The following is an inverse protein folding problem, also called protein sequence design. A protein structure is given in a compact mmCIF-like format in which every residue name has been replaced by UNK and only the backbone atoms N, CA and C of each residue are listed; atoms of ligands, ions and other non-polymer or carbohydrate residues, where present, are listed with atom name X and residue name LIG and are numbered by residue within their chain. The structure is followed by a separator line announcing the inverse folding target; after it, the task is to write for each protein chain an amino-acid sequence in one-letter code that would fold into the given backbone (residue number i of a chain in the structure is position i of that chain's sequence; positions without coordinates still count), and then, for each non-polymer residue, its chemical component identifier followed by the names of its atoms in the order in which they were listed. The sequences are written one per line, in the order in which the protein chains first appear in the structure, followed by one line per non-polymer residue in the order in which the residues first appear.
data_IF_054552531858
#
_entry.id   IF_054552531858
#
_cell.length_a   1.000
_cell.length_b   1.000
_cell.length_c   1.000
_cell.angle_alpha   90.00
_cell.angle_beta   90.00
_cell.angle_gamma   90.00
#
_symmetry.space_group_name_H-M   'P 1'
#
loop_
_entity.id
_entity.type
_entity.pdbx_description
1 polymer ?
#
# COMPACT_ATOMS: atom_id res chain seq x y z
N UNK A 1 -11.25 -7.09 15.97
CA UNK A 1 -10.76 -7.24 14.52
C UNK A 1 -12.00 -6.25 14.30
N UNK A 2 -12.96 -5.27 14.69
CA UNK A 2 -13.35 -4.46 13.90
C UNK A 2 -12.62 -2.71 13.53
N UNK A 3 -11.94 -2.77 15.37
CA UNK A 3 -10.20 -2.14 15.40
C UNK A 3 -9.15 -1.88 14.33
N UNK A 4 -8.96 -3.18 13.91
CA UNK A 4 -8.10 -3.46 13.17
C UNK A 4 -8.87 -2.94 11.61
N UNK A 5 -9.34 -3.50 11.77
CA UNK A 5 -10.29 -3.01 10.04
C UNK A 5 -10.27 -1.70 9.64
N UNK A 6 -10.55 -1.09 10.77
CA UNK A 6 -10.45 0.41 10.54
C UNK A 6 -9.54 1.09 10.31
N UNK A 7 -8.28 0.83 10.93
CA UNK A 7 -7.03 1.37 10.86
C UNK A 7 -6.62 0.75 9.47
N UNK A 8 -6.73 -0.38 8.82
CA UNK A 8 -6.06 -0.74 7.74
C UNK A 8 -6.78 -0.27 6.53
N UNK A 9 -8.05 0.45 6.60
CA UNK A 9 -8.73 1.49 5.96
C UNK A 9 -7.91 2.70 6.18
N UNK A 10 -7.90 3.00 7.17
CA UNK A 10 -6.92 4.37 7.51
C UNK A 10 -5.42 4.49 6.58
N UNK A 11 -4.98 3.41 6.85
CA UNK A 11 -3.56 3.19 5.90
C UNK A 11 -4.14 2.75 4.49
N UNK A 12 -4.67 2.55 4.15
CA UNK A 12 -4.92 2.40 2.69
C UNK A 12 -5.15 3.77 1.84
N UNK A 13 -6.03 4.80 3.03
CA UNK A 13 -6.20 6.15 2.37
C UNK A 13 -4.95 6.64 2.29
N UNK A 14 -4.07 6.28 3.19
CA UNK A 14 -3.05 7.50 4.12
C UNK A 14 -1.86 7.04 2.60
N UNK A 15 -2.13 5.39 2.03
CA UNK A 15 -1.45 5.03 1.16
C UNK A 15 -1.74 6.23 -0.15
N UNK A 16 -2.62 6.42 -0.70
CA UNK A 16 -3.61 6.85 -1.64
C UNK A 16 -2.51 8.17 -1.62
N UNK A 17 -2.28 9.21 -0.53
CA UNK A 17 -1.94 10.39 -0.33
C UNK A 17 -0.09 10.45 -0.53
N UNK A 18 0.18 9.42 0.07
CA UNK A 18 1.77 9.43 0.16
C UNK A 18 1.84 8.56 -1.17
N UNK A 19 1.44 8.10 -2.03
CA UNK A 19 1.88 7.98 -3.34
C UNK A 19 2.19 9.36 -4.28
N UNK A 20 0.73 10.01 -3.97
CA UNK A 20 0.76 11.19 -4.67
C UNK A 20 2.02 12.28 -4.28
N UNK A 21 2.19 12.37 -3.14
CA UNK A 21 3.70 13.12 -2.45
C UNK A 21 4.59 12.85 -2.26
N UNK A 22 5.50 11.42 -2.98
CA UNK A 22 6.19 10.76 -3.60
C UNK A 22 6.63 11.07 -4.97
N UNK A 23 5.34 11.00 -5.70
CA UNK A 23 5.55 11.41 -6.88
C UNK A 23 5.63 12.20 -7.77
N UNK A 24 5.65 13.59 -6.57
CA UNK A 24 5.25 15.18 -6.81
C UNK A 24 6.88 15.61 -7.51
N UNK A 25 7.75 14.75 -7.00
CA UNK A 25 9.59 14.49 -7.45
C UNK A 25 10.09 13.88 -7.95
N UNK A 26 10.77 14.35 -9.14
CA UNK A 26 12.04 13.01 -9.22
C UNK A 26 12.62 12.64 -8.28
N UNK A 27 12.65 11.64 -7.76
CA UNK A 27 13.76 11.24 -6.43
C UNK A 27 14.70 10.21 -7.01
N UNK A 28 14.65 10.07 -7.87
CA UNK A 28 16.14 9.30 -8.76
C UNK A 28 17.03 9.78 -9.53
N UNK A 29 16.55 11.00 -9.72
CA UNK A 29 17.30 12.00 -10.82
C UNK A 29 17.12 11.80 -12.85
N UNK A 30 16.22 10.46 -12.63
CA UNK A 30 15.92 10.03 -14.50
C UNK A 30 14.82 11.20 -14.94
N UNK A 31 14.61 12.13 -14.48
CA UNK A 31 13.59 13.07 -15.03
C UNK A 31 12.14 12.50 -15.36
N UNK A 32 11.99 11.50 -14.89
CA UNK A 32 10.91 10.79 -14.65
C UNK A 32 9.79 10.76 -13.73
N UNK A 33 9.10 11.07 -13.35
CA UNK A 33 7.86 11.25 -11.71
C UNK A 33 7.16 9.73 -12.18
N UNK A 34 7.89 9.17 -10.75
CA UNK A 34 6.98 7.60 -10.47
C UNK A 34 6.39 7.39 -9.33
N UNK A 35 5.60 6.66 -8.84
CA UNK A 35 5.41 6.00 -7.68
C UNK A 35 5.89 5.35 -7.33
N UNK A 36 5.85 5.20 -5.64
CA UNK A 36 7.09 4.18 -4.90
C UNK A 36 6.65 2.69 -5.21
N UNK A 37 7.40 1.42 -5.43
CA UNK A 37 7.14 0.72 -5.67
C UNK A 37 7.43 0.08 -3.94
N UNK A 38 7.95 -0.03 -3.18
CA UNK A 38 7.83 0.05 -1.72
C UNK A 38 7.20 0.84 -0.63
N UNK A 39 7.02 -0.09 0.31
CA UNK A 39 6.40 1.05 1.51
C UNK A 39 7.95 1.31 2.30
N UNK A 40 8.78 0.23 2.84
CA UNK A 40 9.82 1.25 2.93
C UNK A 40 10.90 1.28 2.44
N UNK A 41 11.69 2.50 2.61
CA UNK A 41 12.90 2.62 1.51
C UNK A 41 13.97 1.48 2.15
N UNK A 42 14.60 1.37 0.97
CA UNK A 42 16.08 0.64 1.33
C UNK A 42 16.92 1.84 1.86
N UNK A 43 18.10 1.41 3.00
CA UNK A 43 18.85 1.75 4.01
C UNK A 43 19.71 2.81 3.04
N UNK A 44 19.34 3.90 3.31
CA UNK A 44 20.00 4.81 3.28
C UNK A 44 19.40 5.51 1.79
N UNK A 45 18.06 5.70 1.50
CA UNK A 45 18.04 5.80 0.46
C UNK A 45 16.31 6.11 0.52
N UNK A 46 15.66 6.73 -0.34
CA UNK A 46 13.94 7.34 -0.42
C UNK A 46 13.56 7.07 -1.79
N UNK A 47 13.67 5.04 -1.55
CA UNK A 47 13.01 4.84 -3.10
C UNK A 47 11.95 4.22 -2.61
N UNK A 48 10.95 4.37 -1.49
CA UNK A 48 10.13 3.91 -0.68
C UNK A 48 8.95 5.04 -0.19
N UNK A 49 7.97 4.57 0.40
CA UNK A 49 7.19 5.58 0.86
C UNK A 49 7.66 6.22 2.73
N UNK A 50 8.48 5.37 3.00
CA UNK A 50 9.00 5.66 4.57
C UNK A 50 10.40 5.45 4.59
N UNK A 51 10.98 6.69 4.88
CA UNK A 51 12.24 6.65 5.52
C UNK A 51 12.63 7.49 6.58
N UNK A 52 13.74 6.93 7.42
CA UNK A 52 13.82 7.74 8.74
C UNK A 52 14.10 9.06 8.50
N UNK A 53 13.74 10.13 9.18
CA UNK A 53 14.05 11.79 8.97
C UNK A 53 14.14 12.30 10.48
N UNK A 54 15.08 13.07 10.45
CA UNK A 54 15.55 13.86 11.01
C UNK A 54 15.12 15.37 11.41
N UNK A 55 14.00 15.77 11.73
CA UNK A 55 13.94 17.30 11.22
C UNK A 55 14.82 18.25 11.56
N UNK A 56 15.25 18.04 13.04
CA UNK A 56 16.61 18.87 13.34
C UNK A 56 17.73 19.01 12.71
N UNK A 57 17.97 17.92 11.62
CA UNK A 57 19.16 17.62 11.01
C UNK A 57 18.19 18.45 9.54
N UNK A 58 17.71 19.00 9.14
CA UNK A 58 16.82 19.34 7.33
C UNK A 58 16.00 17.95 7.09
N UNK A 59 15.91 17.17 7.69
CA UNK A 59 15.43 15.91 6.46
C UNK A 59 14.31 16.06 5.96
N UNK A 60 14.15 15.50 4.85
CA UNK A 60 12.84 15.62 4.44
C UNK A 60 12.29 14.95 5.02
N UNK A 61 10.53 14.69 5.85
CA UNK A 61 9.69 14.00 6.23
C UNK A 61 9.38 12.97 5.30
N UNK A 62 9.39 11.56 5.33
CA UNK A 62 9.09 10.62 4.50
C UNK A 62 7.60 11.01 4.06
N UNK A 63 6.97 10.45 3.00
CA UNK A 63 5.49 10.68 2.83
C UNK A 63 4.16 9.87 3.57
N UNK A 64 4.99 8.54 3.98
CA UNK A 64 4.15 8.30 5.25
C UNK A 64 4.10 8.26 6.34
N UNK A 65 5.14 8.87 6.55
CA UNK A 65 5.96 9.40 7.78
C UNK A 65 4.78 10.46 8.75
N UNK A 66 4.13 11.60 8.07
CA UNK A 66 3.32 12.53 8.83
C UNK A 66 1.78 12.20 8.86
N UNK A 67 1.65 11.29 7.89
CA UNK A 67 0.39 10.74 7.58
C UNK A 67 -0.09 9.36 8.65
N UNK A 68 0.69 8.56 9.30
CA UNK A 68 0.64 7.46 9.99
C UNK A 68 1.73 7.70 11.60
N UNK A 69 1.57 8.47 12.26
CA UNK A 69 2.58 8.41 12.66
C UNK A 69 3.00 7.50 13.65
N UNK A 70 2.13 6.03 14.10
CA UNK A 70 3.03 4.89 14.60
C UNK A 70 3.52 3.95 13.49
N UNK A 71 3.18 4.42 11.91
CA UNK A 71 3.53 3.65 11.13
C UNK A 71 5.43 3.57 11.03
N UNK A 72 5.85 4.66 11.50
CA UNK A 72 7.38 4.56 11.69
C UNK A 72 8.12 3.56 12.22
N UNK A 73 7.66 3.14 13.78
CA UNK A 73 7.74 1.86 14.25
C UNK A 73 7.51 0.64 13.73
N UNK A 74 6.85 0.48 12.75
CA UNK A 74 6.15 -1.13 12.24
C UNK A 74 7.22 -0.97 10.96
N UNK A 75 7.44 0.26 10.09
CA UNK A 75 8.19 -0.02 9.07
C UNK A 75 9.83 0.14 8.97
N UNK A 76 10.13 1.05 9.83
CA UNK A 76 11.60 1.14 10.81
C UNK A 76 12.00 -0.38 11.22
N UNK A 77 11.22 -0.80 11.98
CA UNK A 77 11.73 -2.22 12.08
C UNK A 77 10.71 -3.62 11.68
N UNK A 78 10.28 -3.29 10.15
CA UNK A 78 9.82 -4.07 9.81
C UNK A 78 10.47 -4.97 9.22
N UNK A 79 10.50 -6.44 9.48
CA UNK A 79 11.06 -7.46 8.99
C UNK A 79 9.74 -8.54 8.20
N UNK A 80 10.12 -8.52 6.85
CA UNK A 80 9.26 -9.18 5.91
C UNK A 80 8.31 -10.31 6.84
N UNK A 81 6.87 -10.20 6.53
CA UNK A 81 5.78 -10.98 6.80
C UNK A 81 5.53 -10.45 8.77
N UNK A 82 6.06 -9.23 9.19
CA UNK A 82 4.95 -8.70 10.07
C UNK A 82 4.05 -8.01 9.99
N UNK A 83 2.40 -7.74 10.72
CA UNK A 83 1.63 -7.23 10.69
C UNK A 83 1.97 -5.95 11.24
N UNK A 84 0.87 -5.25 10.67
CA UNK A 84 1.39 -4.01 11.37
C UNK A 84 -0.88 -3.84 12.35
N UNK A 85 -0.81 -3.91 13.30
CA UNK A 85 -2.36 -4.08 14.04
C UNK A 85 -2.69 -4.89 13.47
N UNK A 86 -2.38 -6.82 13.20
CA UNK A 86 -3.01 -7.69 12.64
C UNK A 86 -3.33 -7.64 11.21
N UNK A 87 -2.83 -6.26 10.46
CA UNK A 87 -3.03 -6.57 9.34
C UNK A 87 -1.56 -6.63 8.15
N UNK A 88 -1.71 -7.18 7.14
CA UNK A 88 -0.26 -7.09 5.82
C UNK A 88 -0.50 -6.42 5.40
N UNK A 89 0.43 -5.21 4.46
CA UNK A 89 -0.17 -4.21 3.67
C UNK A 89 0.83 -4.84 2.01
N UNK A 90 0.41 -5.12 0.92
CA UNK A 90 1.76 -5.16 -0.27
C UNK A 90 1.07 -4.27 -1.28
N UNK A 91 1.87 -3.58 -1.97
CA UNK A 91 1.81 -2.82 -2.97
C UNK A 91 1.77 -3.20 -4.14
N UNK A 92 0.11 -4.04 -4.87
CA UNK A 92 0.30 -4.30 -6.16
C UNK A 92 0.77 -3.63 -7.36
N UNK A 93 1.22 -4.61 -8.50
CA UNK A 93 1.62 -3.78 -9.49
C UNK A 93 0.95 -3.66 -11.36
N UNK A 94 -0.31 -4.24 -10.70
CA UNK A 94 -1.05 -4.17 -12.17
C UNK A 94 -2.48 -4.37 -11.77
N UNK A 95 -3.73 -4.19 -12.73
CA UNK A 95 -4.62 -3.84 -12.71
C UNK A 95 -5.21 -5.20 -13.56
N UNK A 96 -6.76 -5.14 -13.29
CA UNK A 96 -7.39 -6.41 -14.34
C UNK A 96 -8.51 -5.50 -15.14
N UNK A 97 -8.75 -5.87 -16.09
CA UNK A 97 -10.26 -5.84 -17.03
C UNK A 97 -11.03 -5.04 -16.65
N UNK A 98 -11.35 -5.77 -14.90
CA UNK A 98 -12.40 -5.05 -14.32
C UNK A 98 -12.32 -3.76 -13.60
N UNK A 99 -11.12 -2.63 -13.65
CA UNK A 99 -10.94 -1.82 -13.00
C UNK A 99 -10.93 -0.65 -13.87
N UNK A 100 -11.19 0.32 -13.69
CA UNK A 100 -11.43 1.58 -14.12
C UNK A 100 -10.33 1.96 -15.05
N UNK A 101 -10.28 1.84 -16.20
CA UNK A 101 -9.19 2.00 -17.35
C UNK A 101 -8.82 0.66 -18.18
N UNK A 102 -9.23 -0.33 -17.59
CA UNK A 102 -9.34 -1.47 -18.04
C UNK A 102 -7.40 -2.45 -17.22
N UNK A 103 -7.48 -3.58 -18.03
CA UNK A 103 -6.05 -4.10 -17.74
C UNK A 103 -4.83 -3.67 -18.39
N UNK A 104 -4.00 -2.95 -17.40
CA UNK A 104 -2.83 -2.59 -17.57
C UNK A 104 -1.76 -2.60 -16.36
N UNK A 105 -0.36 -3.28 -16.81
CA UNK A 105 0.71 -2.66 -15.71
C UNK A 105 0.92 -1.65 -15.05
N UNK A 106 1.30 -1.09 -14.32
CA UNK A 106 1.68 -0.16 -13.44
C UNK A 106 3.02 0.00 -13.54
N UNK A 107 3.94 -0.50 -13.50
CA UNK A 107 5.39 -0.99 -13.85
C UNK A 107 5.58 -0.70 -15.35
N UNK A 108 6.13 0.17 -15.86
CA UNK A 108 6.95 0.21 -17.29
C UNK A 108 8.50 0.71 -17.58
N UNK A 109 8.59 -0.26 -17.95
CA UNK A 109 10.25 0.03 -18.13
C UNK A 109 10.72 -0.20 -16.88
N UNK A 110 10.39 -0.53 -15.78
CA UNK A 110 11.21 -0.22 -14.31
C UNK A 110 10.57 0.49 -13.82
N UNK A 111 9.23 1.31 -13.72
CA UNK A 111 9.39 2.75 -13.39
C UNK A 111 7.86 2.66 -13.43
N UNK A 112 7.35 2.68 -11.90
CA UNK A 112 5.64 2.52 -11.27
C UNK A 112 5.26 3.98 -12.08
N UNK A 113 4.59 3.72 -13.22
CA UNK A 113 4.24 5.28 -13.93
C UNK A 113 2.73 4.91 -14.47
N UNK A 114 2.63 4.35 -14.21
CA UNK A 114 0.88 3.71 -14.80
C UNK A 114 -0.53 3.96 -13.87
N UNK A 115 0.23 3.53 -12.78
CA UNK A 115 -0.87 4.30 -11.56
C UNK A 115 -0.10 3.45 -10.26
N UNK A 116 -0.78 3.06 -9.31
CA UNK A 116 -0.56 2.10 -7.85
C UNK A 116 -1.84 1.72 -7.25
N UNK A 117 -1.20 0.55 -6.64
CA UNK A 117 -2.72 -0.45 -5.90
C UNK A 117 -1.66 -1.00 -4.53
N UNK A 118 -2.79 -1.20 -4.00
CA UNK A 118 -2.41 -2.04 -2.60
C UNK A 118 -3.48 -2.92 -1.97
N UNK A 119 -3.20 -3.65 -1.26
CA UNK A 119 -3.78 -5.40 -0.77
C UNK A 119 -3.70 -5.12 1.03
N UNK A 120 -4.47 -4.74 1.86
CA UNK A 120 -4.58 -4.97 3.45
C UNK A 120 -5.21 -6.78 3.50
N UNK A 121 -4.50 -7.52 4.35
CA UNK A 121 -5.09 -8.42 4.64
C UNK A 121 -5.07 -8.38 5.94
N UNK A 122 -5.81 -9.69 6.82
CA UNK A 122 -5.68 -10.00 8.00
C UNK A 122 -4.87 -10.80 8.04
N UNK A 123 -3.81 -10.92 9.20
CA UNK A 123 -2.43 -11.87 9.36
C UNK A 123 -3.19 -13.33 9.76
N UNK A 124 -4.00 -13.17 10.55
CA UNK A 124 -5.29 -14.00 11.12
C UNK A 124 -6.24 -13.85 10.83
N UNK A 125 -7.21 -14.44 9.42
CA UNK A 125 -8.36 -14.40 8.89
C UNK A 125 -9.21 -15.15 10.14
N UNK A 126 -10.61 -14.03 11.24
CA UNK A 126 -11.41 -14.30 12.20
C UNK A 126 -10.65 -13.91 13.34
N UNK A 127 -9.18 -13.75 13.69
CA UNK A 127 -8.76 -13.18 15.03
C UNK A 127 -8.22 -11.39 14.52
N UNK A 128 -7.34 -11.63 14.05
CA UNK A 128 -7.12 -10.04 13.28
C UNK A 128 -8.19 -9.48 12.26
N UNK A 129 -8.94 -9.92 11.86
CA UNK A 129 -9.75 -9.49 11.13
C UNK A 129 -10.47 -10.45 10.28
N UNK A 130 -11.13 -9.87 9.43
CA UNK A 130 -12.41 -10.75 8.23
C UNK A 130 -12.14 -10.64 7.42
N UNK A 131 -12.33 -9.37 6.32
CA UNK A 131 -12.29 -8.90 5.40
C UNK A 131 -10.62 -8.01 4.75
N UNK A 132 -10.48 -8.61 3.54
CA UNK A 132 -9.49 -8.29 2.70
C UNK A 132 -9.64 -6.87 1.82
N UNK A 133 -8.91 -6.01 1.73
CA UNK A 133 -9.45 -4.74 1.27
C UNK A 133 -8.61 -4.22 0.19
N UNK A 134 -8.70 -3.91 -0.79
CA UNK A 134 -8.13 -2.96 -1.79
C UNK A 134 -8.35 -1.86 -2.54
N UNK A 135 -7.11 -1.10 -2.74
CA UNK A 135 -7.47 0.38 -3.29
C UNK A 135 -6.49 0.92 -4.51
N UNK A 136 -6.58 1.33 -5.53
CA UNK A 136 -5.79 1.71 -6.61
C UNK A 136 -6.05 3.31 -6.28
N UNK A 137 -5.12 3.70 -6.88
CA UNK A 137 -5.26 5.70 -7.64
C UNK A 137 -6.47 6.11 -7.79
N UNK A 138 -8.00 5.51 -7.98
CA UNK A 138 -8.57 5.91 -8.35
C UNK A 138 -9.75 6.07 -7.05
N UNK A 139 -8.95 5.61 -6.09
CA UNK A 139 -9.45 5.83 -4.72
C UNK A 139 -10.05 5.19 -3.84
N UNK A 140 -11.07 4.30 -4.92
CA UNK A 140 -12.15 3.61 -3.97
C UNK A 140 -11.43 2.21 -3.42
N UNK A 141 -12.11 2.12 -2.22
CA UNK A 141 -12.03 0.89 -2.15
C UNK A 141 -12.64 -0.18 -1.74
N UNK A 142 -12.52 -1.23 -2.28
CA UNK A 142 -13.32 -2.71 -2.05
C UNK A 142 -12.84 -3.36 -0.99
N UNK A 143 -13.83 -4.40 -0.64
CA UNK A 143 -13.65 -5.04 0.24
C UNK A 143 -14.11 -6.51 0.03
N UNK A 144 -13.95 -7.87 0.72
CA UNK A 144 -14.23 -9.17 0.37
C UNK A 144 -13.61 -9.74 1.18
N UNK A 145 -14.06 -10.76 1.89
CA UNK A 145 -14.36 -11.74 2.70
C UNK A 145 -13.63 -12.96 2.49
N UNK A 146 -12.42 -13.35 2.40
CA UNK A 146 -11.46 -14.53 1.62
C UNK A 146 -11.95 -15.95 2.47
N UNK A 147 -12.33 -15.75 3.92
CA UNK A 147 -12.23 -16.58 4.25
C UNK A 147 -10.82 -17.48 4.83
N UNK A 148 -10.92 -18.41 5.35
CA UNK A 148 -9.28 -18.92 6.05
C UNK A 148 -8.08 -18.82 4.96
N UNK A 149 -8.29 -18.51 3.67
CA UNK A 149 -6.92 -18.46 2.99
C UNK A 149 -7.27 -17.17 2.56
N UNK A 150 -7.43 -16.13 3.21
CA UNK A 150 -7.21 -15.00 3.27
C UNK A 150 -5.65 -14.39 2.98
N UNK A 151 -4.68 -15.00 4.02
CA UNK A 151 -3.66 -14.62 4.29
C UNK A 151 -2.68 -15.05 2.95
N UNK A 152 -2.97 -16.52 2.28
CA UNK A 152 -2.09 -16.84 1.55
C UNK A 152 -3.15 -16.32 0.10
N UNK A 153 -3.94 -16.17 -0.38
CA UNK A 153 -4.38 -15.08 -1.16
C UNK A 153 -3.93 -14.06 -1.25
N UNK A 154 -4.10 -12.76 -0.06
CA UNK A 154 -3.11 -11.83 -0.12
C UNK A 154 -1.34 -11.39 -0.22
N UNK A 155 -1.26 -12.69 -0.04
CA UNK A 155 0.55 -12.82 0.19
C UNK A 155 0.84 -12.86 -1.48
N UNK A 156 0.25 -13.78 -2.27
CA UNK A 156 0.04 -14.08 -3.59
C UNK A 156 -0.49 -13.30 -4.37
N UNK A 157 -0.96 -11.63 -4.12
CA UNK A 157 -1.95 -10.91 -4.80
C UNK A 157 -0.76 -9.93 -5.62
N UNK A 158 -0.94 -9.54 -6.87
CA UNK A 158 -0.09 -8.85 -7.44
C UNK A 158 -1.18 -8.01 -8.12
N UNK A 159 -2.45 -8.10 -8.70
CA UNK A 159 -3.34 -7.75 -9.59
C UNK A 159 -4.39 -6.57 -8.70
N UNK A 160 -4.87 -5.68 -8.79
CA UNK A 160 -5.94 -4.66 -8.48
C UNK A 160 -6.83 -5.16 -9.11
N UNK A 161 -8.17 -6.24 -8.50
CA UNK A 161 -8.58 -7.07 -9.47
C UNK A 161 -10.42 -6.95 -8.48
N UNK A 162 -10.95 -6.21 -8.74
CA UNK A 162 -12.24 -5.46 -7.94
C UNK A 162 -13.45 -6.03 -8.42
N UNK A 163 -13.21 -7.52 -8.95
CA UNK A 163 -14.20 -8.10 -9.26
C UNK A 163 -15.24 -8.66 -8.78
N UNK A 164 -16.55 -9.91 -9.17
CA UNK A 164 -17.54 -10.31 -8.77
C UNK A 164 -16.88 -10.60 -7.12
N UNK A 165 -17.94 -10.40 -6.39
CA UNK A 165 -17.60 -10.59 -5.18
C UNK A 165 -16.93 -9.41 -4.39
N UNK A 166 -16.49 -8.48 -4.39
CA UNK A 166 -15.93 -7.67 -4.36
C UNK A 166 -17.17 -6.19 -3.98
N UNK A 167 -16.82 -5.77 -2.75
CA UNK A 167 -18.25 -4.96 -2.41
C UNK A 167 -17.54 -3.45 -2.13
N UNK A 168 -17.99 -2.10 -2.69
CA UNK A 168 -17.25 -1.05 -2.67
C UNK A 168 -17.48 -0.85 -0.89
N UNK A 169 -16.52 -0.45 -0.13
CA UNK A 169 -16.26 -0.17 1.09
C UNK A 169 -16.50 1.64 1.01
N UNK A 170 -17.99 1.78 2.18
CA UNK A 170 -18.25 3.01 2.11
C UNK A 170 -18.03 3.67 3.64
#
# INVERSE_FOLDING_TARGET
IGGNERNAIYVLRAFIDAQRTYAARDRDGDGVLQYAQKLASTSGKQDGLYWPADAAKGDEASPFGPLIAESAAYLKGHTSGDPFRGYHFRILTRQSANAPGGAYNYVINGRMIGGFAMVAYPAEHGASGVMTFIVSHNGKIYEKDLGKNSTAVGLAMTTFHPGPGWSAFQ
#
